data_IF_907054157441
#
_entry.id   IF_907054157441
#
_cell.length_a   1.000
_cell.length_b   1.000
_cell.length_c   1.000
_cell.angle_alpha   90.00
_cell.angle_beta   90.00
_cell.angle_gamma   90.00
#
_symmetry.space_group_name_H-M   'P 1'
#
loop_
_entity.id
_entity.type
_entity.pdbx_description
1 polymer ?
#
# COMPACT_ATOMS: atom_id res chain seq x y z
N UNK A 1 -21.82 16.21 -3.19
CA UNK A 1 -21.00 16.33 -2.58
C UNK A 1 -19.66 17.34 -3.39
N UNK A 2 -18.59 16.72 -4.07
CA UNK A 2 -17.98 16.82 -4.48
C UNK A 2 -17.68 18.10 -5.56
N UNK A 3 -19.23 17.23 -6.36
CA UNK A 3 -19.53 18.29 -7.09
C UNK A 3 -20.22 19.83 -6.78
N UNK A 4 -20.81 20.04 -5.94
CA UNK A 4 -21.19 21.04 -5.61
C UNK A 4 -19.56 21.76 -4.67
N UNK A 5 -18.80 21.41 -4.06
CA UNK A 5 -17.61 22.03 -3.68
C UNK A 5 -16.91 22.37 -4.57
N UNK A 6 -16.62 21.41 -5.82
CA UNK A 6 -16.09 22.41 -7.31
C UNK A 6 -16.60 23.08 -7.88
N UNK A 7 -18.12 23.58 -7.64
CA UNK A 7 -19.13 24.34 -8.61
C UNK A 7 -19.47 23.34 -9.60
N UNK A 8 -19.00 22.37 -10.33
CA UNK A 8 -19.27 21.72 -11.03
C UNK A 8 -21.04 21.09 -11.40
N UNK A 9 -21.60 21.61 -12.33
CA UNK A 9 -23.37 21.53 -12.19
C UNK A 9 -23.58 19.65 -12.27
N UNK A 10 -22.88 19.06 -12.97
CA UNK A 10 -23.25 17.68 -13.55
C UNK A 10 -22.23 16.81 -12.49
N UNK A 11 -22.50 15.91 -11.81
CA UNK A 11 -21.85 14.80 -10.72
C UNK A 11 -20.91 13.78 -11.81
N UNK A 12 -21.36 13.54 -13.23
CA UNK A 12 -20.77 12.84 -13.72
C UNK A 12 -19.56 13.40 -14.70
N UNK A 13 -19.59 14.50 -14.65
CA UNK A 13 -18.05 15.50 -15.13
C UNK A 13 -17.41 15.37 -13.98
N UNK A 14 -17.65 15.09 -12.53
CA UNK A 14 -16.69 14.74 -11.62
C UNK A 14 -16.28 13.77 -11.49
N UNK A 15 -17.21 12.49 -11.92
CA UNK A 15 -16.74 11.16 -11.93
C UNK A 15 -16.01 10.65 -13.26
N UNK A 16 -15.91 11.47 -14.65
CA UNK A 16 -15.09 11.33 -15.64
C UNK A 16 -13.55 12.17 -15.10
N UNK A 17 -13.62 13.48 -14.42
CA UNK A 17 -12.21 13.92 -14.34
C UNK A 17 -11.50 12.99 -13.44
N UNK A 18 -11.92 12.05 -12.11
CA UNK A 18 -11.77 11.42 -11.50
C UNK A 18 -11.01 10.50 -12.10
N UNK A 19 -11.88 9.81 -12.93
CA UNK A 19 -11.28 8.54 -13.43
C UNK A 19 -10.29 9.10 -14.62
N UNK A 20 -10.13 9.58 -15.54
CA UNK A 20 -9.07 10.47 -16.07
C UNK A 20 -7.71 10.73 -15.62
N UNK A 21 -8.10 11.28 -14.37
CA UNK A 21 -6.53 11.69 -13.54
C UNK A 21 -5.97 10.36 -12.95
N UNK A 22 -7.23 9.32 -12.40
CA UNK A 22 -6.81 8.20 -12.22
C UNK A 22 -6.13 7.12 -13.34
N UNK A 23 -6.18 7.81 -14.62
CA UNK A 23 -5.60 6.39 -15.42
C UNK A 23 -4.39 7.16 -15.70
N UNK A 24 -4.17 8.28 -16.25
CA UNK A 24 -3.12 9.22 -15.84
C UNK A 24 -2.08 8.94 -15.26
N UNK A 25 -2.44 8.92 -13.85
CA UNK A 25 -1.56 8.00 -12.29
C UNK A 25 -0.99 6.70 -12.79
N UNK A 26 -1.79 5.98 -13.60
CA UNK A 26 -2.04 4.74 -13.25
C UNK A 26 -0.69 4.53 -14.32
N UNK A 27 -0.70 5.37 -15.74
CA UNK A 27 0.08 5.14 -16.85
C UNK A 27 1.39 5.81 -16.68
N UNK A 28 1.54 6.57 -15.84
CA UNK A 28 2.56 7.79 -16.21
C UNK A 28 3.47 7.91 -14.94
N UNK A 29 3.20 7.12 -13.62
CA UNK A 29 3.53 7.35 -12.42
C UNK A 29 3.85 6.25 -11.67
N UNK A 30 3.09 5.33 -11.49
CA UNK A 30 2.94 3.96 -10.94
C UNK A 30 4.28 3.53 -11.09
N UNK A 31 4.09 3.01 -12.51
CA UNK A 31 5.01 2.02 -13.31
C UNK A 31 6.82 2.70 -12.84
N UNK A 32 6.80 4.22 -12.61
CA UNK A 32 8.25 4.87 -12.14
C UNK A 32 8.78 5.13 -10.34
N UNK A 33 7.09 5.01 -9.83
CA UNK A 33 7.37 5.49 -8.51
C UNK A 33 6.46 4.06 -7.52
N UNK A 34 6.00 3.54 -8.40
CA UNK A 34 5.43 2.59 -7.11
C UNK A 34 4.89 1.06 -7.56
N UNK A 35 5.51 0.38 -6.70
CA UNK A 35 5.30 -1.48 -6.93
C UNK A 35 6.40 -1.83 -7.32
N UNK A 36 6.69 -2.87 -6.94
CA UNK A 36 7.99 -3.49 -6.95
C UNK A 36 9.21 -3.26 -8.40
N UNK A 37 8.38 -3.49 -9.37
CA UNK A 37 9.12 -3.01 -11.13
C UNK A 37 9.98 -1.63 -10.90
N UNK A 38 9.49 -0.69 -10.20
CA UNK A 38 10.12 0.37 -10.63
C UNK A 38 11.47 0.64 -9.44
N UNK A 39 11.33 -0.14 -8.79
CA UNK A 39 12.75 -0.27 -7.76
C UNK A 39 13.45 -1.90 -8.04
N UNK A 40 15.08 -1.57 -7.90
CA UNK A 40 15.76 -3.04 -7.43
C UNK A 40 15.76 -3.56 -6.48
N UNK A 41 16.03 -4.69 -5.68
CA UNK A 41 16.44 -4.78 -4.66
C UNK A 41 17.74 -4.24 -4.06
N UNK A 42 18.57 -4.61 -5.13
CA UNK A 42 19.92 -3.79 -5.59
C UNK A 42 20.45 -2.43 -4.56
N UNK A 43 19.50 -1.50 -5.65
CA UNK A 43 18.90 -0.10 -5.34
C UNK A 43 18.48 -0.35 -3.44
N UNK A 44 17.72 -1.00 -3.56
CA UNK A 44 17.25 -0.65 -1.62
C UNK A 44 18.18 -0.88 -1.23
N UNK A 45 19.00 -2.42 -1.01
CA UNK A 45 19.91 -2.44 -0.32
C UNK A 45 21.60 -1.62 0.08
N UNK A 46 22.21 -0.84 -1.37
CA UNK A 46 22.71 -0.02 -1.42
C UNK A 46 22.63 1.45 -1.36
N UNK A 47 21.30 1.80 -1.45
CA UNK A 47 20.53 3.30 -0.78
C UNK A 47 19.84 3.59 -0.30
N UNK A 48 18.40 2.46 0.14
CA UNK A 48 17.63 2.55 1.06
C UNK A 48 17.47 1.91 2.17
N UNK A 49 18.58 1.41 2.52
CA UNK A 49 18.73 0.44 4.32
C UNK A 49 19.42 1.29 4.51
N UNK A 50 19.40 1.53 5.86
CA UNK A 50 20.10 2.60 6.59
C UNK A 50 21.05 1.61 7.76
N UNK A 51 22.14 2.38 7.35
CA UNK A 51 23.00 1.56 8.27
C UNK A 51 22.64 1.13 9.63
N UNK A 52 22.34 1.69 10.68
CA UNK A 52 21.76 1.12 11.79
C UNK A 52 20.54 -0.51 12.02
N UNK A 53 19.64 -0.19 10.67
CA UNK A 53 19.30 -1.49 10.28
C UNK A 53 20.17 -2.63 9.96
N UNK A 54 20.81 -2.52 8.98
CA UNK A 54 21.87 -3.10 8.83
C UNK A 54 22.54 -3.91 10.10
N UNK A 55 23.15 -3.05 10.55
CA UNK A 55 23.81 -3.92 12.28
C UNK A 55 22.80 -4.45 12.61
N UNK A 56 21.82 -3.92 12.96
CA UNK A 56 20.54 -4.43 14.34
C UNK A 56 20.16 -5.85 13.33
N UNK A 57 19.70 -5.87 11.97
CA UNK A 57 18.78 -7.07 11.48
C UNK A 57 19.69 -8.48 10.93
N UNK A 58 21.14 -7.83 10.34
CA UNK A 58 21.89 -8.05 9.70
C UNK A 58 23.30 -8.10 9.93
N UNK A 59 23.62 -8.47 11.19
CA UNK A 59 24.93 -8.00 11.64
C UNK A 59 25.89 -7.35 11.05
N UNK A 60 25.63 -6.32 10.50
CA UNK A 60 26.32 -5.78 10.00
C UNK A 60 27.12 -5.98 8.56
N UNK A 61 27.81 -7.27 8.32
CA UNK A 61 28.21 -7.97 7.32
C UNK A 61 28.07 -8.44 5.91
N UNK A 62 26.14 -8.34 6.05
CA UNK A 62 25.36 -8.67 5.36
C UNK A 62 25.36 -8.04 4.14
N UNK A 63 25.83 -7.81 2.82
CA UNK A 63 25.46 -6.96 1.86
C UNK A 63 24.73 -7.33 0.81
N UNK A 64 23.98 -8.75 1.03
CA UNK A 64 23.16 -8.81 0.14
C UNK A 64 21.52 -9.44 0.80
N UNK A 65 21.20 -8.48 1.94
CA UNK A 65 19.40 -8.52 2.68
C UNK A 65 19.34 -7.22 2.88
N UNK A 66 18.18 -7.37 1.37
CA UNK A 66 17.04 -6.20 1.81
C UNK A 66 16.10 -6.31 2.81
N UNK A 67 15.98 -4.75 3.39
CA UNK A 67 14.73 -5.18 4.38
C UNK A 67 14.06 -3.84 4.56
N UNK A 68 12.71 -4.90 4.59
CA UNK A 68 11.34 -4.05 4.23
C UNK A 68 10.05 -3.79 5.22
N UNK A 69 9.95 -3.03 5.45
CA UNK A 69 8.40 -2.54 6.49
C UNK A 69 7.08 -2.54 6.30
N UNK A 70 6.33 -3.85 6.51
CA UNK A 70 5.18 -3.64 5.74
C UNK A 70 4.01 -3.22 6.83
N UNK A 71 3.58 -1.91 6.95
CA UNK A 71 2.68 -1.64 7.91
C UNK A 71 0.76 -1.32 7.61
N UNK A 72 0.28 -1.22 8.28
CA UNK A 72 -1.26 -1.33 7.73
C UNK A 72 -1.49 0.81 7.94
N UNK A 73 -1.35 1.08 6.93
CA UNK A 73 -1.92 2.68 7.52
C UNK A 73 -3.95 2.89 7.05
N UNK A 74 -4.61 4.20 7.76
CA UNK A 74 -5.49 4.04 7.59
C UNK A 74 -5.98 5.60 6.76
N UNK A 75 -6.92 4.98 5.85
CA UNK A 75 -7.60 6.26 4.84
C UNK A 75 -8.88 6.67 5.30
N UNK A 76 -8.90 7.56 5.71
CA UNK A 76 -11.02 8.48 6.61
C UNK A 76 -11.22 8.50 5.32
N UNK A 77 -12.59 7.75 5.12
CA UNK A 77 -13.85 7.76 3.75
C UNK A 77 -14.89 8.68 4.98
N UNK A 78 -15.80 9.35 4.02
CA UNK A 78 -16.94 9.42 4.05
C UNK A 78 -18.11 8.26 4.35
N UNK A 79 -19.62 8.33 5.33
CA UNK A 79 -19.99 7.43 4.71
C UNK A 79 -20.86 7.03 3.48
N UNK A 80 -20.60 5.82 3.15
CA UNK A 80 -21.14 5.22 1.65
C UNK A 80 -22.63 5.25 1.95
N UNK A 81 -23.35 5.04 0.93
CA UNK A 81 -24.70 5.19 0.81
C UNK A 81 -24.88 3.48 0.61
N UNK A 82 -24.12 2.79 0.34
CA UNK A 82 -24.02 1.07 0.10
C UNK A 82 -23.63 0.77 1.48
N UNK A 83 -24.66 0.30 1.94
CA UNK A 83 -24.85 -0.27 3.42
C UNK A 83 -23.75 -1.79 3.78
N UNK A 84 -23.30 -2.30 2.78
CA UNK A 84 -22.72 -3.50 3.05
C UNK A 84 -20.87 -2.99 3.00
N UNK A 85 -20.96 -2.37 2.26
CA UNK A 85 -19.42 -1.61 1.74
C UNK A 85 -19.24 -0.78 3.09
N UNK A 86 -20.38 0.27 3.80
CA UNK A 86 -19.86 0.74 5.10
C UNK A 86 -20.46 -0.11 5.88
N UNK A 87 -20.35 -0.92 6.37
CA UNK A 87 -20.62 -1.90 7.75
C UNK A 87 -19.21 -2.63 7.34
N UNK A 88 -18.69 -2.85 5.98
CA UNK A 88 -17.20 -3.66 5.83
C UNK A 88 -16.03 -2.22 6.08
N UNK A 89 -16.00 -1.50 6.20
CA UNK A 89 -15.05 -0.37 6.29
C UNK A 89 -15.57 0.60 7.76
N UNK A 90 -16.24 0.42 8.31
CA UNK A 90 -16.28 0.51 9.87
C UNK A 90 -15.49 -0.10 10.61
N UNK A 91 -14.45 0.88 11.60
CA UNK A 91 -13.57 0.15 12.22
C UNK A 91 -14.36 0.64 13.66
N UNK A 92 -14.43 -1.02 14.30
CA UNK A 92 -14.39 -0.93 16.34
C UNK A 92 -13.95 -0.44 16.80
N UNK A 93 -12.39 -0.12 16.38
CA UNK A 93 -11.67 0.03 17.31
C UNK A 93 -11.90 1.81 17.16
N UNK A 94 -11.21 2.45 16.35
CA UNK A 94 -11.09 3.52 15.64
C UNK A 94 -12.78 4.50 15.43
N UNK A 95 -13.80 3.65 15.60
CA UNK A 95 -15.29 4.21 15.50
C UNK A 95 -15.43 5.15 14.14
N UNK A 96 -14.95 4.83 13.30
CA UNK A 96 -14.64 5.31 12.04
C UNK A 96 -14.92 4.35 11.12
N UNK A 97 -15.65 5.19 10.06
CA UNK A 97 -14.96 4.69 8.26
C UNK A 97 -13.82 4.83 7.74
N UNK A 98 -13.08 3.71 7.31
CA UNK A 98 -11.39 3.67 7.30
C UNK A 98 -11.68 2.13 5.82
N UNK A 99 -10.58 2.99 4.50
CA UNK A 99 -10.05 1.70 4.20
C UNK A 99 -8.30 1.42 4.97
N UNK A 100 -7.70 0.75 4.47
CA UNK A 100 -6.64 0.21 5.38
C UNK A 100 -5.63 -0.24 3.99
N UNK A 101 -4.98 0.75 3.58
CA UNK A 101 -3.64 0.37 2.56
C UNK A 101 -2.88 -0.31 3.39
N UNK A 102 -1.73 -1.53 2.92
CA UNK A 102 -0.90 -1.84 3.18
C UNK A 102 0.41 -0.92 2.97
N UNK A 103 1.19 -0.04 3.69
CA UNK A 103 2.61 0.61 3.58
C UNK A 103 3.95 -0.39 3.23
N UNK A 104 4.19 -0.50 1.82
CA UNK A 104 5.99 -1.68 2.12
C UNK A 104 6.51 -0.41 1.86
N UNK A 105 7.86 -0.05 2.44
CA UNK A 105 8.34 1.00 2.91
C UNK A 105 9.86 0.05 3.57
N UNK A 106 11.32 1.15 3.03
CA UNK A 106 12.47 0.51 3.34
C UNK A 106 12.62 1.44 5.15
N UNK A 107 13.87 1.14 4.98
CA UNK A 107 14.68 2.01 6.77
C UNK A 107 14.81 2.95 6.47
N UNK A 108 14.91 3.89 5.15
CA UNK A 108 15.20 5.15 5.18
C UNK A 108 13.33 6.09 4.57
N UNK A 109 12.80 4.96 4.83
CA UNK A 109 11.44 5.16 4.65
C UNK A 109 10.64 5.82 2.71
N UNK A 110 11.80 5.66 2.29
CA UNK A 110 11.39 5.01 1.00
C UNK A 110 10.48 4.45 0.64
N UNK A 111 9.03 4.43 0.11
CA UNK A 111 8.52 3.89 -0.40
C UNK A 111 8.24 2.87 -1.71
N UNK A 112 8.22 1.40 -1.31
CA UNK A 112 8.32 0.63 -2.32
C UNK A 112 6.78 0.09 -3.23
N UNK A 113 5.95 0.26 -2.45
CA UNK A 113 4.72 -0.38 -2.58
C UNK A 113 4.01 -0.11 -1.99
N UNK A 114 1.98 -0.04 -2.73
CA UNK A 114 1.10 0.27 -1.89
C UNK A 114 0.23 -0.52 -2.13
N UNK A 115 0.06 -2.22 -0.96
CA UNK A 115 -1.02 -3.03 -2.00
C UNK A 115 -2.42 -2.46 -0.85
N UNK A 116 -3.82 -3.04 -1.70
CA UNK A 116 -5.02 -2.83 -1.32
C UNK A 116 -5.29 -1.80 -2.37
N UNK A 117 -6.47 -0.49 -1.55
CA UNK A 117 -6.85 -0.99 -0.02
C UNK A 117 -7.85 -1.99 0.14
N UNK A 118 -7.79 -2.58 1.65
CA UNK A 118 -8.51 -3.34 2.07
C UNK A 118 -9.36 -2.60 3.23
N UNK A 119 -10.55 -3.48 3.47
CA UNK A 119 -11.36 -3.38 4.61
C UNK A 119 -11.05 -3.25 5.56
N UNK A 120 -11.60 -2.16 6.70
CA UNK A 120 -11.46 -1.67 7.94
C UNK A 120 -11.90 -3.01 9.24
N UNK A 121 -12.60 -4.22 8.49
CA UNK A 121 -13.31 -5.24 9.18
C UNK A 121 -12.56 -6.11 9.81
N UNK A 122 -12.98 -6.92 10.88
CA UNK A 122 -11.93 -7.87 12.04
C UNK A 122 -11.29 -8.79 10.91
N UNK A 123 -11.59 -9.14 9.90
CA UNK A 123 -11.37 -10.30 8.60
C UNK A 123 -9.87 -9.43 8.08
N UNK A 124 -9.94 -8.21 8.20
CA UNK A 124 -8.44 -7.38 7.28
C UNK A 124 -7.37 -6.92 8.68
N UNK A 125 -7.44 -7.89 9.37
CA UNK A 125 -6.17 -7.35 10.31
C UNK A 125 -5.01 -7.32 9.86
N UNK A 126 -4.23 -6.57 10.08
CA UNK A 126 -2.83 -6.66 9.78
C UNK A 126 -1.89 -7.65 9.24
N UNK A 127 -1.61 -8.52 9.96
CA UNK A 127 -1.09 -10.39 9.93
C UNK A 127 -1.59 -10.94 8.72
N UNK A 128 -3.49 -11.11 9.12
CA UNK A 128 -4.22 -11.57 8.22
C UNK A 128 -3.66 -11.12 6.65
N UNK A 129 -3.90 -9.61 6.19
CA UNK A 129 -4.05 -8.98 4.84
C UNK A 129 -1.86 -8.93 4.88
N UNK A 130 -1.09 -9.25 5.73
CA UNK A 130 0.42 -9.56 4.89
C UNK A 130 0.47 -11.04 5.19
N UNK A 131 -0.24 -11.70 5.60
CA UNK A 131 -0.38 -13.49 4.83
C UNK A 131 -0.77 -13.33 3.78
N UNK A 132 -1.92 -13.00 3.15
CA UNK A 132 -2.46 -12.76 1.88
C UNK A 132 -1.35 -12.49 0.98
N UNK A 133 -1.10 -11.26 1.15
CA UNK A 133 -0.19 -10.54 -0.06
C UNK A 133 1.30 -11.39 -0.19
N UNK A 134 2.06 -11.84 1.01
CA UNK A 134 3.11 -12.96 0.75
C UNK A 134 2.39 -13.82 0.09
N UNK A 135 1.42 -14.98 0.29
CA UNK A 135 1.15 -16.32 -0.13
C UNK A 135 0.68 -16.08 -1.12
N UNK A 136 0.25 -14.48 -2.08
CA UNK A 136 -0.66 -14.29 -3.11
C UNK A 136 0.91 -13.94 -4.13
N UNK A 137 1.81 -13.88 -3.66
CA UNK A 137 3.17 -13.13 -4.02
C UNK A 137 2.50 -12.19 -5.00
N UNK A 138 1.33 -11.44 -4.21
CA UNK A 138 1.01 -9.80 -4.77
C UNK A 138 1.80 -8.70 -5.30
N UNK A 139 2.27 -8.15 -6.16
CA UNK A 139 3.20 -7.18 -7.04
C UNK A 139 4.01 -7.77 -7.35
N UNK A 140 4.56 -8.89 -7.41
CA UNK A 140 5.46 -10.25 -6.98
C UNK A 140 6.75 -10.14 -5.88
N UNK A 141 6.28 -9.60 -5.31
CA UNK A 141 7.10 -8.99 -3.53
C UNK A 141 8.04 -10.75 -3.65
N UNK A 142 7.74 -11.80 -3.24
CA UNK A 142 8.52 -12.77 -2.84
C UNK A 142 9.55 -12.54 -4.11
N UNK A 143 9.04 -12.54 -5.31
CA UNK A 143 10.30 -12.72 -6.20
C UNK A 143 11.15 -12.12 -6.18
N UNK A 144 10.40 -10.21 -6.36
CA UNK A 144 11.47 -9.33 -6.02
C UNK A 144 12.46 -9.75 -4.60
N UNK A 145 11.99 -10.09 -3.69
CA UNK A 145 12.75 -10.77 -2.20
C UNK A 145 13.95 -11.64 -2.61
N UNK A 146 13.20 -12.47 -3.37
CA UNK A 146 14.54 -13.70 -3.28
C UNK A 146 14.01 -14.52 -2.40
N UNK A 147 13.05 -14.73 -2.23
CA UNK A 147 12.23 -15.83 -1.23
C UNK A 147 11.14 -16.40 -1.19
N UNK A 148 11.48 -17.83 -0.88
CA UNK A 148 10.41 -18.80 -1.00
C UNK A 148 9.85 -19.30 0.09
N UNK A 149 8.62 -18.43 0.79
CA UNK A 149 8.01 -19.16 1.96
C UNK A 149 7.51 -20.72 1.88
N UNK A 150 7.88 -21.54 3.39
CA UNK A 150 6.91 -22.40 3.22
C UNK A 150 6.61 -22.00 4.33
N UNK A 151 5.14 -22.53 4.03
CA UNK A 151 4.34 -22.26 5.57
C UNK A 151 3.79 -23.61 6.07
#
# INVERSE_FOLDING_TARGET
>A
LLACMLQIADKRTVSRIINSARQAIVKSFVPDNLGFGHVTREDVIGRHTTTIARELMCGGDSTDTAIIIIDGTYLYIQKSRNNDFQRKTFNLYKKRFLLKPMMIVTTTGYIVACIGPFMSDFNNNDAAIMKDILLRNTDHILSWLKEVIFF
#
